data_IF_240343734647
#
_entry.id   IF_240343734647
#
_cell.length_a   1.000
_cell.length_b   1.000
_cell.length_c   1.000
_cell.angle_alpha   90.00
_cell.angle_beta   90.00
_cell.angle_gamma   90.00
#
_symmetry.space_group_name_H-M   'P 1'
#
loop_
_entity.id
_entity.type
_entity.pdbx_description
1 polymer ?
#
# COMPACT_ATOMS: atom_id res chain seq x y z
N UNK A 1 -9.71 -9.99 10.38
CA UNK A 1 -8.57 -10.46 10.85
C UNK A 1 -7.53 -11.38 10.00
N UNK A 2 -6.23 -11.35 9.74
CA UNK A 2 -5.77 -12.35 9.22
C UNK A 2 -4.24 -12.18 9.97
N UNK A 3 -3.99 -14.06 10.47
CA UNK A 3 -3.28 -14.46 11.11
C UNK A 3 -2.24 -14.96 10.06
N UNK A 4 -0.75 -14.96 10.68
CA UNK A 4 0.23 -15.39 9.41
C UNK A 4 1.41 -16.47 10.24
N UNK A 5 1.28 -17.47 9.72
CA UNK A 5 2.24 -18.56 10.53
C UNK A 5 3.23 -18.95 9.54
N UNK A 6 4.54 -18.97 10.02
CA UNK A 6 5.07 -19.75 9.29
C UNK A 6 6.50 -20.40 9.81
N UNK A 7 7.03 -21.43 9.35
CA UNK A 7 8.10 -22.53 10.02
C UNK A 7 9.17 -22.76 8.80
N UNK A 8 10.09 -22.61 9.26
CA UNK A 8 11.37 -23.16 8.33
C UNK A 8 12.44 -23.93 8.54
N UNK A 9 13.21 -24.77 7.98
CA UNK A 9 14.10 -25.66 8.40
C UNK A 9 15.69 -24.89 8.09
N UNK A 10 15.79 -23.74 7.94
CA UNK A 10 17.44 -22.87 7.13
C UNK A 10 16.75 -21.52 7.02
N UNK A 11 17.51 -20.83 7.52
CA UNK A 11 17.52 -19.38 7.26
C UNK A 11 17.58 -18.75 6.19
N UNK A 12 15.84 -17.84 5.72
CA UNK A 12 15.05 -17.39 4.28
C UNK A 12 14.63 -16.71 4.75
N UNK A 13 14.19 -15.71 2.94
CA UNK A 13 13.59 -14.53 3.16
C UNK A 13 12.39 -14.99 3.18
N UNK A 14 11.34 -14.58 3.87
CA UNK A 14 10.03 -14.64 4.02
C UNK A 14 9.21 -13.07 3.91
N UNK A 15 8.48 -12.61 2.64
CA UNK A 15 7.47 -11.92 2.52
C UNK A 15 6.04 -12.35 1.92
N UNK A 16 5.14 -11.99 3.21
CA UNK A 16 3.41 -12.36 3.01
C UNK A 16 2.76 -11.21 2.71
N UNK A 17 1.55 -11.25 1.60
CA UNK A 17 0.92 -10.35 2.26
C UNK A 17 -0.55 -10.90 1.33
N UNK A 18 -1.33 -10.30 2.12
CA UNK A 18 -3.07 -10.44 1.27
C UNK A 18 -3.21 -9.30 0.38
N UNK A 19 -3.48 -9.29 -0.49
CA UNK A 19 -3.36 -8.94 -1.65
C UNK A 19 -5.06 -8.57 -2.60
N UNK A 20 -6.33 -8.23 -1.97
CA UNK A 20 -7.48 -8.02 -2.40
C UNK A 20 -7.26 -6.49 -3.20
N UNK A 21 -8.48 -6.49 -4.24
CA UNK A 21 -8.87 -5.96 -4.83
C UNK A 21 -10.22 -5.58 -4.86
N UNK A 22 -10.18 -4.33 -3.56
CA UNK A 22 -11.86 -3.63 -3.46
C UNK A 22 -12.20 -3.14 -3.99
N UNK A 23 -13.59 -2.56 -4.46
CA UNK A 23 -14.57 -1.99 -5.02
C UNK A 23 -15.68 -1.79 -4.42
N UNK A 24 -15.76 -0.91 -3.94
CA UNK A 24 -16.70 -0.81 -2.89
C UNK A 24 -17.91 -0.04 -3.18
N UNK A 25 -18.03 0.40 -4.25
CA UNK A 25 -18.45 0.85 -5.34
C UNK A 25 -19.32 -0.19 -5.91
N UNK A 26 -19.59 -1.46 -6.26
CA UNK A 26 -19.89 -2.42 -5.99
C UNK A 26 -19.62 -2.70 -7.66
N UNK A 27 -20.04 -4.40 -7.97
CA UNK A 27 -19.61 -4.98 -9.17
C UNK A 27 -20.40 -3.76 -10.07
N UNK A 28 -19.84 -3.65 -11.05
CA UNK A 28 -20.20 -2.95 -12.38
C UNK A 28 -19.42 -2.22 -12.23
N UNK A 29 -19.12 -1.26 -11.49
CA UNK A 29 -18.36 0.23 -11.06
C UNK A 29 -16.35 0.13 -11.93
N UNK A 30 -16.57 1.18 -12.98
CA UNK A 30 -15.30 1.19 -14.07
C UNK A 30 -14.49 1.44 -13.13
N UNK A 31 -14.56 2.27 -12.06
CA UNK A 31 -13.40 2.73 -11.60
C UNK A 31 -13.47 2.96 -10.19
N UNK A 32 -11.98 2.63 -9.29
CA UNK A 32 -12.16 3.42 -7.72
C UNK A 32 -11.19 4.54 -7.90
N UNK A 33 -11.65 5.20 -8.58
CA UNK A 33 -10.95 6.97 -8.72
C UNK A 33 -11.75 7.69 -7.08
N UNK A 34 -13.03 7.66 -7.07
CA UNK A 34 -13.90 8.06 -6.51
C UNK A 34 -13.70 7.56 -4.55
N UNK A 35 -12.92 6.50 -4.68
CA UNK A 35 -12.63 5.72 -3.54
C UNK A 35 -11.84 6.87 -2.39
N UNK A 36 -12.51 7.16 -0.86
CA UNK A 36 -11.50 7.90 -0.56
C UNK A 36 -10.71 7.16 0.70
N UNK A 37 -9.44 7.60 0.58
CA UNK A 37 -8.11 6.68 1.46
C UNK A 37 -7.93 7.93 2.49
N UNK A 38 -7.80 7.23 3.35
CA UNK A 38 -6.66 7.86 4.51
C UNK A 38 -5.93 7.37 5.63
N UNK A 39 -5.01 7.43 5.52
CA UNK A 39 -3.94 6.81 5.63
C UNK A 39 -3.10 6.92 7.07
N UNK A 40 -2.69 6.40 8.66
CA UNK A 40 -1.84 7.52 9.47
C UNK A 40 -0.67 7.10 9.15
N UNK A 41 0.05 7.23 7.98
CA UNK A 41 1.39 7.21 7.95
C UNK A 41 2.31 8.13 7.52
N UNK A 42 3.04 8.58 8.10
CA UNK A 42 3.98 9.99 7.58
C UNK A 42 5.25 9.52 6.85
N UNK A 43 5.50 8.50 6.67
CA UNK A 43 6.30 8.08 5.77
C UNK A 43 6.43 6.87 5.02
N UNK A 44 6.94 6.63 3.84
CA UNK A 44 6.98 5.16 2.83
C UNK A 44 8.21 4.71 2.75
N UNK A 45 8.50 3.68 2.31
CA UNK A 45 9.64 2.89 1.90
C UNK A 45 9.82 3.28 -0.01
N UNK A 46 10.61 4.16 -0.39
CA UNK A 46 10.85 4.15 -2.23
C UNK A 46 11.18 2.82 -1.81
N UNK A 47 10.64 2.95 -3.70
CA UNK A 47 11.27 1.50 -4.87
C UNK A 47 11.95 2.01 -5.82
N UNK A 48 13.01 1.66 -6.47
CA UNK A 48 14.20 1.60 -7.26
C UNK A 48 13.12 1.67 -8.33
N UNK A 49 13.89 1.88 -9.27
CA UNK A 49 13.63 1.91 -10.85
C UNK A 49 12.76 0.30 -11.32
N UNK A 50 12.89 -0.43 -11.03
CA UNK A 50 13.34 -2.59 -10.47
C UNK A 50 11.85 -2.47 -9.11
N UNK A 51 11.15 -1.66 -8.85
CA UNK A 51 10.46 -1.79 -7.74
C UNK A 51 11.04 -2.63 -6.74
N UNK A 52 12.59 -2.77 -6.56
CA UNK A 52 13.03 -3.00 -5.41
C UNK A 52 13.40 -1.65 -3.93
N UNK A 53 12.96 -1.66 -2.93
CA UNK A 53 13.13 -1.22 -1.65
C UNK A 53 14.20 -0.67 -1.76
N UNK A 54 14.49 0.79 -1.91
CA UNK A 54 16.43 1.50 -1.54
C UNK A 54 16.78 1.08 -0.39
N UNK A 55 15.93 1.08 1.12
CA UNK A 55 16.14 1.46 1.99
C UNK A 55 16.16 2.65 2.36
N UNK A 56 15.90 3.05 1.79
CA UNK A 56 15.15 4.79 2.69
C UNK A 56 13.88 4.90 3.13
N UNK A 57 13.75 5.12 4.23
CA UNK A 57 12.47 5.89 4.76
C UNK A 57 12.19 7.17 4.29
N UNK A 58 11.08 7.74 3.44
CA UNK A 58 11.09 8.85 3.04
C UNK A 58 9.94 9.46 3.66
N UNK A 59 9.23 11.30 4.20
CA UNK A 59 8.09 11.89 4.40
C UNK A 59 7.19 11.55 2.88
N UNK A 60 5.95 11.31 3.46
CA UNK A 60 5.25 11.49 2.42
C UNK A 60 4.64 13.01 1.81
N UNK A 61 5.02 13.78 3.14
CA UNK A 61 4.75 14.92 3.01
C UNK A 61 5.07 15.81 0.94
N UNK A 62 4.23 16.50 0.65
CA UNK A 62 4.28 16.82 -0.70
C UNK A 62 4.45 15.83 -1.90
N UNK A 63 4.16 14.20 -1.60
CA UNK A 63 4.07 13.96 -2.79
C UNK A 63 2.47 12.85 -3.23
N UNK A 64 2.17 12.36 -3.96
CA UNK A 64 1.24 11.48 -4.47
C UNK A 64 0.75 10.60 -3.19
N UNK A 65 1.88 10.25 -2.59
CA UNK A 65 1.36 9.28 -1.49
C UNK A 65 0.97 9.69 0.00
N UNK A 66 0.47 10.81 0.20
CA UNK A 66 0.35 11.40 1.63
C UNK A 66 -1.02 11.68 1.21
N UNK A 67 -1.94 10.51 2.39
CA UNK A 67 -3.02 10.29 2.65
C UNK A 67 -2.90 10.58 4.27
N UNK A 68 -2.53 11.30 4.63
CA UNK A 68 -2.69 11.58 6.08
C UNK A 68 -3.90 11.90 6.25
N UNK A 69 -4.46 13.03 4.73
CA UNK A 69 -5.78 13.79 5.09
C UNK A 69 -6.73 13.01 4.20
N UNK A 70 -7.98 12.66 4.53
CA UNK A 70 -8.49 11.70 3.46
C UNK A 70 -8.69 12.66 2.01
N UNK A 71 -8.24 12.03 0.97
CA UNK A 71 -8.94 12.29 -0.02
C UNK A 71 -9.11 11.29 -1.43
N UNK A 72 -9.49 11.68 -2.13
CA UNK A 72 -10.17 10.62 -3.32
C UNK A 72 -8.75 9.78 -4.17
N UNK A 73 -8.66 8.53 -4.14
CA UNK A 73 -7.15 8.14 -5.77
C UNK A 73 -7.52 8.99 -6.84
N UNK A 74 -8.07 8.88 -6.72
CA UNK A 74 -8.28 9.60 -8.56
C UNK A 74 -7.17 11.22 -8.14
N UNK A 75 -6.94 11.36 -7.49
CA UNK A 75 -6.48 12.84 -7.50
C UNK A 75 -4.93 12.46 -6.70
N UNK A 76 -4.29 11.15 -6.48
CA UNK A 76 -3.27 10.31 -6.33
C UNK A 76 -1.97 11.25 -7.05
#
# INVERSE_FOLDING_TARGET
>A
HLDWQATTSQPTHINVCSHPYFNLAGTGAASIDGHVLQLSASHYTPLDVQMIPTGAIAPVAGTPLDFREARALGRA
#
